data_IF_957394509489
#
_entry.id   IF_957394509489
#
_cell.length_a   1.000
_cell.length_b   1.000
_cell.length_c   1.000
_cell.angle_alpha   90.00
_cell.angle_beta   90.00
_cell.angle_gamma   90.00
#
_symmetry.space_group_name_H-M   'P 1'
#
loop_
_entity.id
_entity.type
_entity.pdbx_description
1 polymer ?
#
# COMPACT_ATOMS: atom_id res chain seq x y z
N UNK A 1 6.99 13.00 -5.05
CA UNK A 1 7.23 13.30 -6.44
C UNK A 1 6.28 13.30 -7.19
N UNK A 2 6.21 14.48 -8.15
CA UNK A 2 5.27 14.61 -9.23
C UNK A 2 6.21 14.98 -10.27
N UNK A 3 5.94 13.94 -11.43
CA UNK A 3 6.17 14.17 -12.93
C UNK A 3 5.41 14.58 -13.72
N UNK A 4 4.91 15.46 -14.86
CA UNK A 4 4.43 15.60 -15.82
C UNK A 4 4.86 15.06 -17.35
N UNK A 5 3.96 14.38 -17.65
CA UNK A 5 3.35 14.19 -19.12
C UNK A 5 4.27 13.85 -20.71
N UNK A 6 4.24 12.67 -20.79
CA UNK A 6 4.32 12.40 -21.89
C UNK A 6 3.35 10.84 -22.03
N UNK A 7 2.17 11.09 -22.28
CA UNK A 7 1.08 9.88 -22.75
C UNK A 7 0.65 8.70 -21.76
N UNK A 8 1.34 8.86 -20.57
CA UNK A 8 0.72 7.81 -19.18
C UNK A 8 0.79 8.71 -18.13
N UNK A 9 -0.29 8.73 -17.33
CA UNK A 9 -1.10 9.36 -16.12
C UNK A 9 0.07 8.76 -15.06
N UNK A 10 0.82 9.69 -14.63
CA UNK A 10 2.02 9.40 -13.42
C UNK A 10 1.38 8.34 -12.24
N UNK A 11 1.35 7.04 -11.56
CA UNK A 11 1.27 6.40 -11.21
C UNK A 11 1.76 6.62 -9.62
N UNK A 12 2.53 7.70 -9.70
CA UNK A 12 2.86 7.78 -8.12
C UNK A 12 3.81 6.53 -7.84
N UNK A 13 4.08 5.43 -8.55
CA UNK A 13 5.17 4.28 -8.31
C UNK A 13 6.42 4.65 -8.57
N UNK A 14 7.01 4.22 -7.91
CA UNK A 14 8.91 4.36 -8.01
C UNK A 14 9.51 3.61 -9.01
N UNK A 15 8.50 3.09 -10.54
CA UNK A 15 8.61 2.54 -11.54
C UNK A 15 7.96 2.86 -12.62
N UNK A 16 8.28 2.37 -13.87
CA UNK A 16 7.34 3.00 -15.15
C UNK A 16 6.17 2.02 -15.18
N UNK A 17 5.34 1.74 -13.95
CA UNK A 17 4.66 1.10 -13.82
C UNK A 17 4.24 0.08 -12.88
N UNK A 18 4.51 -1.15 -13.16
CA UNK A 18 4.65 -2.04 -11.75
C UNK A 18 5.16 -2.35 -11.07
N UNK A 19 5.62 -2.73 -9.61
CA UNK A 19 6.05 -2.66 -8.57
C UNK A 19 6.75 -4.33 -7.94
N UNK A 20 7.83 -4.65 -7.46
CA UNK A 20 8.00 -6.55 -7.31
C UNK A 20 6.61 -6.72 -6.35
N UNK A 21 5.59 -6.57 -5.81
CA UNK A 21 4.56 -6.80 -5.11
C UNK A 21 3.29 -6.97 -6.11
N UNK A 22 3.21 -6.10 -7.40
CA UNK A 22 2.12 -6.01 -8.51
C UNK A 22 2.59 -7.90 -8.96
N UNK A 23 4.36 -8.15 -9.15
CA UNK A 23 3.85 -9.58 -10.12
C UNK A 23 3.44 -10.60 -9.11
N UNK A 24 3.87 -10.18 -7.64
CA UNK A 24 3.48 -11.75 -6.92
C UNK A 24 1.90 -11.75 -6.63
N UNK A 25 1.35 -10.04 -6.38
CA UNK A 25 -0.32 -10.34 -6.42
C UNK A 25 -0.56 -11.30 -7.73
N UNK A 26 -0.45 -10.76 -9.22
CA UNK A 26 -0.30 -11.77 -10.30
C UNK A 26 -0.74 -13.10 -10.30
N UNK A 27 0.84 -13.18 -9.43
CA UNK A 27 1.35 -14.80 -9.71
C UNK A 27 0.27 -15.71 -8.45
N UNK A 28 -0.05 -14.87 -7.43
CA UNK A 28 -1.50 -15.42 -6.97
C UNK A 28 -2.94 -15.21 -7.12
N UNK A 29 -2.70 -14.79 -8.28
CA UNK A 29 -3.92 -14.93 -9.12
C UNK A 29 -5.22 -13.61 -8.91
N UNK A 30 -4.34 -12.57 -8.18
CA UNK A 30 -4.86 -11.43 -7.26
C UNK A 30 -4.86 -10.38 -8.54
N UNK A 31 -5.46 -9.00 -7.93
CA UNK A 31 -5.19 -7.52 -9.31
C UNK A 31 -3.83 -7.68 -9.47
N UNK A 32 -4.00 -7.52 -10.67
CA UNK A 32 -2.20 -6.86 -11.82
C UNK A 32 -1.56 -6.00 -10.72
N UNK A 33 -2.16 -5.34 -10.55
CA UNK A 33 -2.03 -4.11 -9.59
C UNK A 33 -2.57 -3.80 -8.36
N UNK A 34 -1.87 -3.89 -7.17
CA UNK A 34 -2.08 -3.27 -6.22
C UNK A 34 -2.64 -2.16 -5.29
N UNK A 35 -3.74 -1.51 -5.39
CA UNK A 35 -4.04 -0.02 -4.94
C UNK A 35 -3.53 0.43 -3.55
N UNK A 36 -2.84 1.96 -3.85
CA UNK A 36 -2.06 2.39 -2.48
C UNK A 36 -3.40 3.06 -1.57
N UNK A 37 -3.45 3.02 -0.28
CA UNK A 37 -4.45 3.22 0.49
C UNK A 37 -4.46 4.61 0.68
N UNK A 38 -4.12 5.99 0.31
CA UNK A 38 -3.70 7.11 -0.23
C UNK A 38 -4.69 7.68 -1.08
N UNK A 39 -4.76 6.68 -2.54
CA UNK A 39 -5.21 7.61 -3.77
C UNK A 39 -7.02 6.98 -3.38
N UNK A 40 -7.31 8.46 -3.61
CA UNK A 40 -8.62 8.38 -3.86
C UNK A 40 -9.78 7.78 -4.94
N UNK A 41 -9.40 7.12 -5.44
CA UNK A 41 -9.94 6.74 -6.70
C UNK A 41 -10.36 4.97 -6.53
N UNK A 42 -9.95 4.82 -5.00
CA UNK A 42 -9.80 3.39 -4.64
C UNK A 42 -11.12 3.78 -3.26
N UNK A 43 -11.80 2.84 -3.27
CA UNK A 43 -12.85 1.94 -1.76
C UNK A 43 -12.06 0.97 -0.94
N UNK A 44 -12.85 0.52 -0.44
CA UNK A 44 -12.80 -0.59 0.36
C UNK A 44 -13.10 -1.74 0.11
N UNK A 45 -14.11 -1.83 -0.88
CA UNK A 45 -14.03 -2.92 -1.73
C UNK A 45 -12.90 -3.25 -2.43
N UNK A 46 -11.92 -2.16 -3.19
CA UNK A 46 -10.97 -2.21 -3.83
C UNK A 46 -9.91 -3.16 -2.94
N UNK A 47 -9.73 -2.28 -1.94
CA UNK A 47 -8.48 -3.14 -0.55
C UNK A 47 -8.60 -4.06 -0.28
N UNK A 48 -10.19 -4.53 -0.11
CA UNK A 48 -10.21 -6.05 0.58
C UNK A 48 -9.80 -7.06 0.16
N UNK A 49 -9.07 -7.03 -1.25
CA UNK A 49 -8.52 -7.77 -2.23
C UNK A 49 -6.82 -7.82 -2.12
N UNK A 50 -6.28 -6.54 -1.60
CA UNK A 50 -5.43 -6.04 -1.79
C UNK A 50 -4.53 -4.76 -1.58
N UNK A 51 -4.03 -4.30 -0.63
CA UNK A 51 -3.94 -2.86 -0.42
C UNK A 51 -2.21 -2.38 -0.18
N UNK A 52 -1.66 -1.46 -0.33
CA UNK A 52 -0.55 -1.14 -0.11
C UNK A 52 -0.69 0.33 1.05
N UNK A 53 0.57 0.27 2.19
CA UNK A 53 0.55 1.39 2.32
C UNK A 53 1.96 2.20 2.58
N UNK A 54 2.21 1.74 1.81
CA UNK A 54 3.72 1.62 1.52
C UNK A 54 4.54 3.44 0.97
N UNK A 55 5.51 3.91 1.73
CA UNK A 55 5.80 5.38 1.04
C UNK A 55 7.60 5.46 0.77
N UNK A 56 7.78 5.28 -0.10
CA UNK A 56 9.27 5.22 -0.91
C UNK A 56 9.88 6.54 -0.19
N UNK A 57 11.07 5.82 0.36
CA UNK A 57 12.01 6.73 0.69
C UNK A 57 11.88 7.22 2.72
N UNK A 58 10.97 5.95 3.04
CA UNK A 58 10.72 5.76 4.42
C UNK A 58 11.62 4.89 4.90
N UNK A 59 12.19 5.41 5.93
CA UNK A 59 13.12 4.12 7.10
C UNK A 59 12.49 4.19 8.58
N UNK A 60 13.31 3.18 9.30
CA UNK A 60 12.89 2.71 10.35
C UNK A 60 12.63 3.95 11.73
N UNK A 61 13.70 5.00 11.27
CA UNK A 61 13.62 6.07 11.93
C UNK A 61 12.96 7.27 11.35
N UNK A 62 12.35 8.00 12.01
CA UNK A 62 11.44 8.77 11.57
C UNK A 62 12.74 10.27 11.01
N UNK A 63 13.38 10.10 11.50
CA UNK A 63 15.09 10.95 10.93
C UNK A 63 15.57 10.68 9.67
N UNK A 64 14.88 9.65 9.21
CA UNK A 64 15.42 9.24 8.22
C UNK A 64 13.91 9.40 7.02
N UNK A 65 12.71 9.72 7.66
CA UNK A 65 11.45 10.00 6.83
C UNK A 65 11.66 11.70 7.09
N UNK A 66 12.26 11.98 7.82
CA UNK A 66 11.80 13.81 8.09
C UNK A 66 12.79 14.38 6.73
N UNK A 67 14.10 14.20 6.64
CA UNK A 67 14.88 14.64 6.16
C UNK A 67 14.10 14.76 4.25
N UNK A 68 13.61 13.66 3.83
CA UNK A 68 12.66 13.39 2.42
C UNK A 68 11.66 14.19 2.66
N UNK A 69 10.80 14.58 3.88
CA UNK A 69 9.44 14.64 4.43
C UNK A 69 8.08 13.41 3.95
N UNK A 70 8.78 12.39 3.77
CA UNK A 70 8.12 11.11 3.28
C UNK A 70 7.00 10.53 4.63
N UNK A 71 6.07 9.79 4.30
CA UNK A 71 5.34 9.28 5.36
C UNK A 71 6.42 8.21 6.21
N UNK A 72 6.27 8.41 7.56
CA UNK A 72 7.29 7.23 8.18
C UNK A 72 6.67 6.27 8.38
N UNK A 73 7.18 5.38 8.78
CA UNK A 73 6.66 4.13 9.27
C UNK A 73 5.48 3.58 10.05
N UNK A 74 6.03 4.52 11.36
CA UNK A 74 4.42 4.59 12.58
C UNK A 74 3.22 5.07 11.52
N UNK A 75 3.22 5.60 10.69
CA UNK A 75 1.75 6.46 10.24
C UNK A 75 1.38 5.63 9.32
N UNK A 76 2.54 4.94 7.86
CA UNK A 76 2.06 3.40 7.79
C UNK A 76 1.46 2.72 8.27
N UNK A 77 1.71 2.51 9.79
CA UNK A 77 1.15 1.77 10.43
C UNK A 77 -0.39 1.85 11.22
N UNK A 78 -0.51 3.50 11.26
CA UNK A 78 -1.31 3.73 11.52
C UNK A 78 -2.75 3.45 10.61
N UNK A 79 -2.03 3.89 9.36
CA UNK A 79 -2.96 3.47 8.23
C UNK A 79 -3.97 2.26 7.97
N UNK A 80 -2.81 1.14 8.44
CA UNK A 80 -2.95 -0.58 8.40
C UNK A 80 -4.08 -0.61 9.27
N UNK A 81 -3.66 0.04 10.46
CA UNK A 81 -4.94 -0.02 11.85
C UNK A 81 -6.18 0.70 11.10
N UNK A 82 -6.01 1.65 10.83
CA UNK A 82 -7.13 2.19 10.09
C UNK A 82 -8.06 1.46 9.25
N UNK A 83 -7.73 1.24 8.31
CA UNK A 83 -7.72 -0.38 7.14
C UNK A 83 -8.39 -1.48 7.86
N UNK A 84 -7.57 -2.09 9.04
CA UNK A 84 -8.32 -2.93 9.49
C UNK A 84 -10.20 -2.71 10.45
N UNK A 85 -10.17 -1.55 10.64
CA UNK A 85 -11.44 -1.48 11.24
C UNK A 85 -12.18 -0.67 10.20
N UNK A 86 -12.16 -0.39 9.11
CA UNK A 86 -13.10 -0.36 7.93
C UNK A 86 -13.21 -1.43 7.48
N UNK A 87 -12.28 -2.48 6.92
CA UNK A 87 -12.59 -3.81 6.59
C UNK A 87 -13.45 -4.47 7.17
N UNK A 88 -13.37 -4.73 8.77
CA UNK A 88 -14.60 -5.08 9.64
C UNK A 88 -16.15 -4.32 9.52
N UNK A 89 -15.95 -3.14 9.57
CA UNK A 89 -16.87 -2.12 8.77
C UNK A 89 -17.58 -3.38 7.63
N UNK A 90 -16.93 -3.27 6.43
CA UNK A 90 -17.21 -3.54 5.14
C UNK A 90 -17.58 -4.86 5.42
N UNK A 91 -17.13 -5.92 5.83
CA UNK A 91 -17.10 -7.39 5.59
C UNK A 91 -17.81 -7.91 6.31
N UNK A 92 -17.69 -7.34 7.85
CA UNK A 92 -17.78 -7.80 9.14
C UNK A 92 -16.64 -8.29 9.61
N UNK A 93 -16.61 -8.83 11.16
CA UNK A 93 -15.78 -8.84 12.15
C UNK A 93 -15.59 -10.45 11.63
N UNK A 94 -16.09 -11.34 11.55
CA UNK A 94 -15.42 -13.13 10.89
C UNK A 94 -14.61 -12.99 9.87
N UNK A 95 -15.06 -12.38 8.96
CA UNK A 95 -14.65 -12.26 7.20
C UNK A 95 -13.31 -11.73 7.21
N UNK A 96 -13.76 -10.76 7.71
CA UNK A 96 -12.67 -9.59 7.96
C UNK A 96 -11.27 -10.19 8.78
N UNK A 97 -11.23 -11.43 9.74
CA UNK A 97 -10.02 -11.49 10.24
C UNK A 97 -9.64 -12.78 9.65
N UNK A 98 -10.21 -13.53 9.13
CA UNK A 98 -10.15 -14.37 7.99
C UNK A 98 -9.42 -13.81 6.81
N UNK A 99 -9.61 -12.65 6.01
CA UNK A 99 -9.07 -12.15 5.42
C UNK A 99 -7.33 -11.85 6.20
N UNK A 100 -7.15 -11.01 7.15
CA UNK A 100 -6.30 -10.88 8.45
C UNK A 100 -5.74 -11.53 8.08
N UNK A 101 -6.47 -12.36 8.63
CA UNK A 101 -5.10 -14.12 9.08
C UNK A 101 -4.70 -14.51 7.91
N UNK A 102 -5.14 -14.94 6.69
CA UNK A 102 -4.45 -15.73 5.61
C UNK A 102 -3.68 -14.73 4.97
N UNK A 103 -4.03 -13.25 4.46
CA UNK A 103 -3.41 -12.40 4.08
C UNK A 103 -1.73 -12.62 4.25
N UNK A 104 -1.01 -12.58 2.69
CA UNK A 104 0.60 -12.18 2.55
C UNK A 104 1.05 -11.01 2.70
N UNK A 105 1.90 -10.63 3.61
CA UNK A 105 2.53 -9.53 4.21
C UNK A 105 3.80 -9.40 3.72
N UNK A 106 3.93 -8.26 2.71
CA UNK A 106 5.47 -8.04 2.15
C UNK A 106 5.69 -6.36 2.43
N UNK A 107 6.62 -6.72 3.34
CA UNK A 107 7.60 -5.36 3.87
C UNK A 107 8.47 -5.43 3.30
N UNK A 108 9.43 -4.10 2.71
CA UNK A 108 10.29 -4.00 2.79
C UNK A 108 11.42 -2.34 3.07
N UNK A 109 12.07 -2.39 3.99
CA UNK A 109 12.48 -1.13 4.53
C UNK A 109 14.23 -1.49 4.78
N UNK A 110 15.01 -0.37 4.51
CA UNK A 110 16.36 -0.38 4.79
C UNK A 110 16.60 0.57 4.33
N UNK A 111 17.91 0.90 4.82
CA UNK A 111 18.70 2.52 4.48
C UNK A 111 20.15 2.66 3.53
N UNK A 112 19.78 3.33 3.11
CA UNK A 112 21.09 3.52 1.47
C UNK A 112 22.56 3.43 2.46
#
# INVERSE_FOLDING_TARGET
MAAISTGKQPTGRFSNGRIPTDFISEAFGLKPTIPAYLDPTYNIADFATGVCFASAGTGYDNATSDVLSVIPLWKEMEYYKEYQDTLRGYLGNEKANEVLGEALYLMSIGTK
#
